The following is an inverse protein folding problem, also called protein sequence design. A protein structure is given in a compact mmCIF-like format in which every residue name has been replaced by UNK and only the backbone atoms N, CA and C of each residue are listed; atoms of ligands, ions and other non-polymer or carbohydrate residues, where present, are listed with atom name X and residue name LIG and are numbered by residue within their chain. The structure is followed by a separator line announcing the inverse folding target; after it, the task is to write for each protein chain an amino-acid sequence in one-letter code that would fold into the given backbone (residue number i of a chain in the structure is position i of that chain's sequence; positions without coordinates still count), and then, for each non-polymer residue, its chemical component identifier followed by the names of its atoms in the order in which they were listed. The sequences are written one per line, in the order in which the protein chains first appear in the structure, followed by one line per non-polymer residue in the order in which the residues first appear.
data_IF_730558050224
#
_entry.id   IF_730558050224
#
_cell.length_a   1.000
_cell.length_b   1.000
_cell.length_c   1.000
_cell.angle_alpha   90.00
_cell.angle_beta   90.00
_cell.angle_gamma   90.00
#
_symmetry.space_group_name_H-M   'P 1'
#
loop_
_entity.id
_entity.type
_entity.pdbx_description
1 polymer ?
#
# COMPACT_ATOMS: atom_id res chain seq x y z
N UNK A 1 -12.86 -21.37 -30.36
CA UNK A 1 -13.90 -20.96 -31.43
C UNK A 1 -13.44 -19.24 -31.59
N UNK A 2 -13.19 -19.53 -32.66
CA UNK A 2 -12.04 -18.05 -32.91
C UNK A 2 -13.15 -17.04 -33.74
N UNK A 3 -13.97 -16.41 -33.37
CA UNK A 3 -14.65 -15.86 -34.55
C UNK A 3 -14.80 -14.39 -34.45
N UNK A 4 -13.84 -13.87 -34.72
CA UNK A 4 -14.18 -12.99 -36.68
C UNK A 4 -12.79 -12.26 -36.66
N UNK A 5 -12.56 -12.37 -38.05
CA UNK A 5 -12.14 -11.23 -38.89
C UNK A 5 -10.17 -10.91 -38.85
N UNK A 6 -9.44 -12.20 -38.60
CA UNK A 6 -8.25 -12.20 -39.07
C UNK A 6 -7.48 -13.35 -38.81
N UNK A 7 -8.49 -14.64 -38.46
CA UNK A 7 -7.84 -16.23 -38.07
C UNK A 7 -7.09 -16.43 -38.84
N UNK A 8 -5.73 -16.14 -38.69
CA UNK A 8 -5.00 -17.66 -39.77
C UNK A 8 -5.49 -18.89 -38.59
N UNK A 9 -5.78 -19.93 -39.02
CA UNK A 9 -6.10 -20.90 -38.84
C UNK A 9 -4.79 -21.24 -38.16
N UNK A 10 -4.01 -21.66 -36.91
CA UNK A 10 -2.57 -22.13 -36.55
C UNK A 10 -3.21 -24.01 -37.20
N UNK A 11 -3.00 -24.36 -38.41
CA UNK A 11 -2.25 -25.94 -38.29
C UNK A 11 -1.75 -26.32 -37.49
N UNK A 12 -2.04 -27.60 -36.89
CA UNK A 12 -1.25 -28.16 -36.02
C UNK A 12 -0.03 -28.67 -35.81
N UNK A 13 0.50 -28.60 -37.71
CA UNK A 13 1.94 -28.46 -38.05
C UNK A 13 2.66 -27.24 -37.74
N UNK A 14 1.80 -26.21 -37.52
CA UNK A 14 2.72 -25.01 -37.33
C UNK A 14 2.92 -24.43 -35.94
N UNK A 15 1.59 -24.84 -34.91
CA UNK A 15 1.74 -25.16 -33.19
C UNK A 15 3.17 -25.78 -32.62
N UNK A 16 3.28 -27.42 -34.04
CA UNK A 16 4.10 -28.22 -33.54
C UNK A 16 5.67 -27.70 -33.36
N UNK A 17 5.32 -26.82 -34.67
CA UNK A 17 6.76 -25.93 -35.42
C UNK A 17 7.19 -24.94 -34.33
N UNK A 18 5.94 -24.52 -33.92
CA UNK A 18 6.40 -22.50 -32.94
C UNK A 18 7.20 -23.44 -31.36
N UNK A 19 5.99 -24.57 -31.32
CA UNK A 19 6.29 -25.07 -30.16
C UNK A 19 7.81 -25.74 -29.61
N UNK A 20 8.27 -26.23 -31.20
CA UNK A 20 9.76 -26.70 -31.42
C UNK A 20 10.63 -25.38 -31.11
N UNK A 21 10.18 -24.48 -31.45
CA UNK A 21 11.33 -23.42 -31.46
C UNK A 21 11.29 -22.90 -30.20
N UNK A 22 10.40 -23.30 -28.89
CA UNK A 22 10.71 -22.59 -27.55
C UNK A 22 12.19 -22.60 -27.43
N UNK A 23 12.49 -21.66 -26.86
CA UNK A 23 13.99 -21.63 -25.89
C UNK A 23 14.09 -22.42 -24.13
N UNK A 24 12.34 -22.23 -23.55
CA UNK A 24 12.74 -22.44 -22.03
C UNK A 24 11.82 -24.23 -22.45
N UNK A 25 12.18 -24.98 -21.81
CA UNK A 25 11.89 -26.44 -21.51
C UNK A 25 10.02 -26.14 -21.11
N UNK A 26 9.30 -25.18 -20.83
CA UNK A 26 7.94 -25.01 -19.77
C UNK A 26 7.53 -24.33 -20.98
N UNK A 27 8.07 -24.12 -21.75
CA UNK A 27 6.60 -22.95 -22.97
C UNK A 27 6.52 -21.77 -22.08
N UNK A 28 7.47 -21.33 -21.10
CA UNK A 28 7.44 -19.88 -20.60
C UNK A 28 7.49 -18.70 -21.66
N UNK A 29 7.96 -18.64 -22.23
CA UNK A 29 8.35 -17.72 -23.73
C UNK A 29 7.36 -17.92 -24.70
N UNK A 30 6.65 -19.10 -24.62
CA UNK A 30 5.90 -18.99 -25.73
C UNK A 30 4.09 -18.19 -24.88
N UNK A 31 3.83 -18.92 -24.09
CA UNK A 31 3.09 -18.24 -23.02
C UNK A 31 2.50 -16.30 -23.12
N UNK A 32 3.60 -15.87 -23.11
CA UNK A 32 3.53 -14.88 -23.05
C UNK A 32 2.99 -13.74 -24.57
N UNK A 33 3.78 -14.71 -25.98
CA UNK A 33 3.44 -14.36 -26.89
C UNK A 33 1.98 -14.66 -27.13
N UNK A 34 1.49 -15.94 -27.26
CA UNK A 34 0.24 -16.43 -27.56
C UNK A 34 -0.76 -15.89 -26.55
N UNK A 35 -0.44 -14.79 -25.26
CA UNK A 35 -1.86 -14.78 -24.71
C UNK A 35 -2.35 -13.86 -25.43
N UNK A 36 -3.69 -14.18 -25.52
CA UNK A 36 -4.81 -13.11 -26.54
C UNK A 36 -5.05 -12.12 -25.33
N UNK A 37 -5.51 -11.09 -26.69
CA UNK A 37 -5.99 -9.49 -25.79
C UNK A 37 -7.05 -9.61 -24.89
N UNK A 38 -6.48 -8.76 -24.05
CA UNK A 38 -7.58 -8.44 -23.10
C UNK A 38 -9.16 -8.49 -23.52
N UNK A 39 -9.85 -7.73 -24.11
CA UNK A 39 -10.82 -7.83 -25.31
C UNK A 39 -11.36 -8.96 -25.48
N UNK A 40 -10.27 -9.82 -26.07
CA UNK A 40 -10.61 -11.47 -26.21
C UNK A 40 -10.85 -12.53 -24.92
N UNK A 41 -10.64 -11.98 -23.56
CA UNK A 41 -10.31 -12.26 -22.03
C UNK A 41 -11.42 -12.37 -21.87
N UNK A 42 -11.94 -11.35 -21.28
CA UNK A 42 -13.40 -10.54 -20.99
C UNK A 42 -14.05 -11.17 -22.08
N UNK A 43 -14.61 -11.35 -23.24
CA UNK A 43 -15.49 -11.96 -23.80
C UNK A 43 -15.55 -13.32 -23.54
N UNK A 44 -14.73 -13.91 -23.48
CA UNK A 44 -14.21 -15.30 -23.24
C UNK A 44 -14.48 -15.75 -22.59
N UNK A 45 -14.62 -14.68 -21.24
CA UNK A 45 -14.26 -15.35 -19.72
C UNK A 45 -15.17 -16.11 -19.48
N UNK A 46 -15.12 -16.41 -18.10
CA UNK A 46 -16.35 -17.39 -17.41
C UNK A 46 -17.10 -16.39 -16.59
N UNK A 47 -17.90 -16.54 -16.82
CA UNK A 47 -19.30 -15.45 -15.78
C UNK A 47 -19.16 -16.05 -14.15
N UNK A 48 -19.07 -14.16 -13.61
CA UNK A 48 -18.94 -14.57 -12.27
C UNK A 48 -20.05 -15.15 -11.51
N UNK A 49 -21.32 -15.63 -12.29
CA UNK A 49 -22.28 -16.62 -11.64
C UNK A 49 -21.86 -17.75 -11.53
N UNK A 50 -21.16 -18.46 -13.12
CA UNK A 50 -20.75 -19.33 -12.96
C UNK A 50 -19.76 -19.74 -12.40
N UNK A 51 -18.91 -18.81 -12.05
CA UNK A 51 -17.50 -18.92 -11.39
C UNK A 51 -18.14 -19.26 -9.75
N UNK A 52 -18.69 -18.25 -9.40
CA UNK A 52 -18.95 -18.36 -7.57
C UNK A 52 -20.23 -18.81 -7.64
N UNK A 53 -20.31 -20.22 -7.15
CA UNK A 53 -21.40 -21.13 -6.70
C UNK A 53 -21.84 -20.83 -5.61
N UNK A 54 -20.80 -20.55 -4.58
CA UNK A 54 -21.84 -20.42 -3.04
C UNK A 54 -21.01 -19.43 -2.39
N UNK A 55 -21.39 -18.49 -1.84
CA UNK A 55 -20.77 -17.89 -1.16
C UNK A 55 -21.18 -17.02 -0.25
N UNK A 56 -20.45 -17.23 1.14
CA UNK A 56 -21.29 -16.66 2.35
C UNK A 56 -19.84 -15.72 3.30
N UNK A 57 -20.59 -14.78 3.75
CA UNK A 57 -19.43 -14.23 4.63
C UNK A 57 -19.71 -14.15 5.88
N UNK A 58 -19.34 -14.20 7.16
CA UNK A 58 -20.20 -14.19 8.43
C UNK A 58 -21.37 -15.10 8.94
N UNK A 59 -21.40 -16.02 7.98
CA UNK A 59 -22.38 -17.01 7.86
C UNK A 59 -24.06 -16.63 7.28
N UNK A 60 -23.51 -15.32 6.90
CA UNK A 60 -24.65 -14.68 5.53
C UNK A 60 -24.37 -14.85 4.13
N UNK A 61 -25.47 -15.21 3.28
CA UNK A 61 -25.50 -15.00 2.13
C UNK A 61 -24.40 -13.79 0.94
N UNK A 62 -23.67 -14.10 0.86
CA UNK A 62 -23.75 -12.91 -0.01
C UNK A 62 -23.56 -13.12 -1.49
N UNK A 63 -23.65 -12.35 -2.44
CA UNK A 63 -24.08 -12.40 -3.43
C UNK A 63 -22.59 -11.92 -5.02
N UNK A 64 -22.49 -12.87 -6.12
CA UNK A 64 -21.61 -12.71 -7.06
C UNK A 64 -21.39 -10.97 -7.20
N UNK A 65 -22.05 -10.39 -7.63
CA UNK A 65 -22.00 -9.39 -7.43
C UNK A 65 -21.32 -8.17 -6.88
N UNK A 66 -20.87 -8.29 -5.82
CA UNK A 66 -19.88 -8.71 -4.36
C UNK A 66 -18.68 -8.33 -4.98
N UNK A 67 -18.24 -9.17 -6.18
CA UNK A 67 -16.99 -9.60 -6.92
C UNK A 67 -16.95 -8.83 -7.82
N UNK A 68 -15.86 -8.22 -7.92
CA UNK A 68 -15.37 -6.80 -9.40
C UNK A 68 -14.38 -7.84 -10.15
N UNK A 69 -14.38 -7.55 -11.49
CA UNK A 69 -13.96 -8.05 -12.10
C UNK A 69 -12.41 -7.63 -12.54
N UNK A 70 -11.04 -7.95 -12.21
CA UNK A 70 -9.69 -7.53 -12.79
C UNK A 70 -9.24 -8.55 -13.92
N UNK A 71 -8.98 -7.66 -14.93
CA UNK A 71 -8.17 -8.22 -15.96
C UNK A 71 -7.29 -8.47 -16.37
N UNK A 72 -6.21 -8.87 -16.22
CA UNK A 72 -4.99 -9.79 -16.45
C UNK A 72 -4.24 -10.12 -17.62
N UNK A 73 -3.37 -9.93 -18.26
CA UNK A 73 -2.79 -10.69 -19.49
C UNK A 73 -2.60 -11.85 -18.84
N UNK A 74 -2.19 -12.26 -17.82
CA UNK A 74 -1.52 -13.43 -17.28
C UNK A 74 -2.53 -14.36 -16.92
N UNK A 75 -3.27 -14.14 -15.77
CA UNK A 75 -4.15 -15.07 -15.51
C UNK A 75 -5.88 -14.58 -15.92
N UNK A 76 -6.01 -13.74 -17.05
CA UNK A 76 -7.30 -13.48 -17.48
C UNK A 76 -8.34 -12.94 -16.66
N UNK A 77 -9.43 -13.10 -16.31
CA UNK A 77 -10.53 -12.63 -15.73
C UNK A 77 -10.24 -12.79 -14.34
N UNK A 78 -9.67 -11.93 -13.05
CA UNK A 78 -9.87 -12.38 -11.50
C UNK A 78 -11.33 -11.35 -11.45
N UNK A 79 -11.63 -12.28 -10.36
CA UNK A 79 -12.34 -11.65 -8.94
C UNK A 79 -12.33 -11.10 -7.86
N UNK A 80 -12.07 -9.60 -7.33
CA UNK A 80 -11.59 -9.19 -6.20
C UNK A 80 -13.20 -9.06 -5.79
N UNK A 81 -12.85 -9.22 -4.56
CA UNK A 81 -13.63 -9.32 -3.48
C UNK A 81 -13.60 -7.67 -2.42
N UNK A 82 -14.45 -6.89 -2.15
CA UNK A 82 -14.34 -5.86 -0.93
C UNK A 82 -13.41 -4.84 -1.77
N UNK A 83 -13.60 -4.47 -2.62
CA UNK A 83 -12.91 -3.55 -4.14
C UNK A 83 -13.95 -2.65 -4.72
N UNK A 84 -14.53 -2.20 -4.64
CA UNK A 84 -16.23 -1.75 -5.60
C UNK A 84 -15.24 -0.80 -6.79
N UNK A 85 -14.51 -0.03 -6.26
CA UNK A 85 -13.77 1.09 -7.10
C UNK A 85 -13.48 0.87 -8.60
N UNK A 86 -13.09 -0.30 -8.54
CA UNK A 86 -12.97 -1.31 -9.87
C UNK A 86 -14.08 -1.29 -10.64
N UNK A 87 -15.06 -1.23 -10.13
CA UNK A 87 -16.23 -1.18 -11.09
C UNK A 87 -16.30 0.27 -11.78
N UNK A 88 -15.76 0.55 -13.15
CA UNK A 88 -16.06 1.47 -13.84
C UNK A 88 -17.94 1.42 -14.72
N UNK A 89 -17.84 0.75 -14.77
CA UNK A 89 -19.35 0.27 -15.07
C UNK A 89 -20.93 0.55 -14.57
N UNK A 90 -20.75 0.28 -13.43
CA UNK A 90 -21.67 0.75 -12.50
C UNK A 90 -22.39 1.91 -11.88
N UNK A 91 -20.91 3.03 -12.25
CA UNK A 91 -21.47 4.43 -12.44
C UNK A 91 -20.39 5.17 -13.04
N UNK A 92 -20.26 5.61 -14.32
CA UNK A 92 -19.70 5.52 -15.00
C UNK A 92 -19.45 7.31 -14.44
N UNK A 93 -20.47 8.02 -14.55
CA UNK A 93 -20.10 9.46 -13.69
C UNK A 93 -19.93 10.02 -12.48
N UNK A 94 -19.38 9.01 -11.72
CA UNK A 94 -18.66 8.80 -10.26
C UNK A 94 -17.09 8.78 -10.34
N UNK A 95 -16.68 9.97 -10.36
CA UNK A 95 -14.93 10.30 -10.42
C UNK A 95 -14.40 9.20 -9.52
N UNK A 96 -13.14 8.74 -9.61
CA UNK A 96 -12.52 7.75 -8.83
C UNK A 96 -12.28 8.03 -7.24
N UNK A 97 -11.78 9.64 -7.08
CA UNK A 97 -11.46 10.15 -6.23
C UNK A 97 -13.39 9.90 -4.91
N UNK A 98 -14.65 10.31 -5.81
CA UNK A 98 -15.55 10.06 -5.01
C UNK A 98 -15.84 8.94 -4.48
N UNK A 99 -15.77 7.59 -5.29
CA UNK A 99 -15.81 6.34 -4.90
C UNK A 99 -14.53 6.42 -3.94
N UNK A 100 -13.19 6.69 -3.31
CA UNK A 100 -12.68 6.77 -2.56
C UNK A 100 -13.03 7.51 -1.63
N UNK A 101 -13.88 8.95 -1.50
CA UNK A 101 -14.30 9.18 -0.59
C UNK A 101 -15.33 8.71 0.10
N UNK A 102 -16.01 7.77 -0.95
CA UNK A 102 -17.32 7.28 -0.54
C UNK A 102 -17.36 5.68 0.36
N UNK A 103 -16.15 4.69 -0.28
CA UNK A 103 -16.13 3.72 0.51
C UNK A 103 -15.76 3.39 1.30
N UNK A 104 -16.35 2.50 2.23
CA UNK A 104 -16.20 1.89 3.27
C UNK A 104 -15.65 0.88 3.21
N UNK A 105 -14.03 -0.45 3.16
CA UNK A 105 -14.52 -1.56 3.18
C UNK A 105 -14.76 -2.48 4.02
N UNK A 106 -15.29 -3.35 4.01
CA UNK A 106 -16.20 -4.29 5.05
C UNK A 106 -15.07 -4.92 5.94
N UNK A 107 -15.31 -4.43 6.92
CA UNK A 107 -14.76 -5.10 7.91
C UNK A 107 -15.33 -6.55 8.54
N UNK A 108 -14.43 -7.11 9.09
CA UNK A 108 -14.75 -8.43 10.07
C UNK A 108 -14.34 -8.03 11.42
N UNK A 109 -15.51 -8.39 12.69
CA UNK A 109 -15.33 -8.50 14.00
C UNK A 109 -15.21 -9.55 14.53
N UNK A 110 -15.26 -10.96 13.95
CA UNK A 110 -15.14 -12.31 14.29
C UNK A 110 -13.81 -13.08 13.57
N UNK A 111 -13.53 -13.73 14.72
CA UNK A 111 -12.27 -14.42 13.89
C UNK A 111 -11.91 -15.88 14.73
N UNK A 112 -11.49 -16.61 13.59
CA UNK A 112 -11.87 -18.22 13.33
C UNK A 112 -12.36 -18.56 12.25
N UNK A 113 -12.30 -19.88 12.04
CA UNK A 113 -12.77 -20.47 10.73
C UNK A 113 -14.12 -20.89 10.39
N UNK A 114 -15.40 -20.73 11.85
CA UNK A 114 -15.97 -20.37 11.44
C UNK A 114 -16.88 -18.73 11.12
N UNK A 115 -15.97 -18.22 10.76
CA UNK A 115 -16.22 -16.84 10.30
C UNK A 115 -15.75 -16.50 9.05
N UNK A 116 -15.57 -15.18 8.77
CA UNK A 116 -14.84 -14.33 7.57
C UNK A 116 -15.59 -15.30 5.99
N UNK A 117 -14.86 -15.18 4.80
CA UNK A 117 -15.72 -15.57 3.65
C UNK A 117 -15.07 -16.78 3.29
N UNK A 118 -16.84 -17.70 3.18
CA UNK A 118 -16.31 -18.91 2.87
C UNK A 118 -16.93 -19.03 1.27
N UNK A 119 -16.53 -19.71 0.23
CA UNK A 119 -16.37 -19.83 -1.31
C UNK A 119 -16.65 -20.98 -1.62
N UNK A 120 -17.34 -21.39 -2.60
CA UNK A 120 -17.06 -22.91 -3.31
C UNK A 120 -17.20 -22.05 -4.80
N UNK A 121 -16.06 -22.33 -5.56
CA UNK A 121 -15.99 -22.01 -6.86
C UNK A 121 -15.74 -23.28 -7.74
N UNK A 122 -16.50 -23.49 -8.89
CA UNK A 122 -16.29 -24.44 -9.94
C UNK A 122 -15.25 -23.30 -10.70
N UNK A 123 -14.41 -24.36 -11.40
CA UNK A 123 -13.14 -23.96 -12.30
C UNK A 123 -13.60 -24.27 -13.59
N UNK A 124 -14.52 -25.19 -13.80
CA UNK A 124 -14.65 -25.88 -15.32
C UNK A 124 -13.27 -26.48 -15.55
N UNK A 125 -12.17 -27.34 -15.50
CA UNK A 125 -11.37 -27.60 -15.86
C UNK A 125 -11.67 -28.45 -17.16
N UNK A 126 -12.46 -28.96 -17.75
CA UNK A 126 -12.59 -29.28 -19.09
C UNK A 126 -12.30 -27.86 -20.66
N UNK A 127 -12.71 -26.60 -19.85
CA UNK A 127 -12.57 -25.63 -20.61
C UNK A 127 -11.05 -25.04 -20.55
N UNK A 128 -10.12 -25.80 -20.27
CA UNK A 128 -8.79 -25.19 -19.62
C UNK A 128 -8.25 -25.05 -21.46
N UNK A 129 -7.44 -24.34 -22.20
CA UNK A 129 -6.49 -24.41 -22.50
C UNK A 129 -5.19 -24.64 -22.32
N UNK A 130 -4.81 -25.97 -22.56
CA UNK A 130 -3.79 -26.68 -22.52
C UNK A 130 -2.28 -26.13 -22.87
N UNK A 131 -2.44 -25.20 -23.56
CA UNK A 131 -0.77 -24.89 -23.83
C UNK A 131 -0.91 -23.07 -22.94
N UNK A 132 -2.19 -22.97 -22.74
CA UNK A 132 -1.76 -21.52 -22.02
C UNK A 132 -1.84 -21.86 -20.48
N UNK A 133 -2.54 -22.63 -19.72
CA UNK A 133 -2.51 -22.99 -18.10
C UNK A 133 -1.94 -24.25 -17.95
N UNK A 134 -0.57 -24.17 -17.61
CA UNK A 134 0.17 -25.25 -17.08
C UNK A 134 0.01 -25.87 -15.87
N UNK A 135 -1.03 -25.03 -15.24
CA UNK A 135 -1.59 -25.23 -13.70
C UNK A 135 -2.76 -25.59 -13.89
N UNK A 136 -3.72 -26.78 -12.90
CA UNK A 136 -4.97 -26.65 -12.81
C UNK A 136 -5.20 -26.21 -10.77
N UNK A 137 -5.72 -25.29 -11.11
CA UNK A 137 -5.99 -24.58 -9.77
C UNK A 137 -6.75 -23.55 -9.43
N UNK A 138 -6.75 -22.58 -8.09
CA UNK A 138 -7.20 -21.38 -8.20
C UNK A 138 -5.73 -20.53 -7.66
N UNK A 139 -5.91 -19.01 -8.27
CA UNK A 139 -4.60 -18.59 -7.96
C UNK A 139 -5.32 -17.37 -6.49
N UNK A 140 -4.65 -16.85 -5.82
CA UNK A 140 -5.21 -15.93 -4.66
C UNK A 140 -4.34 -15.22 -4.18
N UNK A 141 -4.56 -14.02 -4.27
CA UNK A 141 -3.79 -12.83 -3.94
C UNK A 141 -5.13 -11.95 -3.09
N UNK A 142 -3.91 -11.71 -1.50
CA UNK A 142 -4.60 -11.54 -0.74
C UNK A 142 -3.63 -9.60 -0.49
N UNK A 143 -4.24 -8.51 -0.83
CA UNK A 143 -4.19 -7.48 -1.06
C UNK A 143 -4.35 -6.26 -0.36
N UNK A 144 -4.78 -5.08 0.39
CA UNK A 144 -5.52 -3.70 0.78
C UNK A 144 -6.19 -3.56 -0.39
N UNK A 145 -7.52 -2.97 -0.11
CA UNK A 145 -8.70 -2.54 -1.61
C UNK A 145 -8.31 -1.14 -2.21
N UNK A 146 -7.37 -0.44 -1.91
CA UNK A 146 -6.75 0.32 -2.77
C UNK A 146 -5.74 0.29 -3.45
N UNK A 147 -4.58 -1.11 -2.92
CA UNK A 147 -3.26 -1.69 -3.99
C UNK A 147 -4.12 -2.53 -5.02
N UNK A 148 -3.40 -2.17 -5.66
CA UNK A 148 -3.08 -2.82 -7.36
C UNK A 148 -2.54 -4.71 -7.05
N UNK A 149 -3.56 -5.06 -7.28
CA UNK A 149 -3.33 -6.68 -7.44
C UNK A 149 -2.32 -6.85 -8.41
N UNK A 150 -1.02 -7.86 -8.41
CA UNK A 150 -0.28 -8.43 -9.70
C UNK A 150 -0.36 -9.76 -9.40
N UNK A 151 -1.43 -10.79 -9.95
CA UNK A 151 -1.40 -11.88 -9.43
C UNK A 151 -0.14 -13.02 -10.20
N UNK A 152 0.66 -12.36 -11.74
CA UNK A 152 1.30 -12.81 -11.86
C UNK A 152 2.43 -12.97 -11.02
N UNK A 153 2.82 -11.90 -9.95
CA UNK A 153 4.04 -11.85 -9.03
C UNK A 153 3.82 -12.49 -8.05
N UNK A 154 2.53 -12.16 -7.68
CA UNK A 154 1.99 -12.05 -5.81
C UNK A 154 1.09 -13.77 -5.76
N UNK A 155 0.72 -13.76 -5.10
CA UNK A 155 -0.04 -14.91 -4.48
C UNK A 155 -0.04 -16.34 -4.04
N UNK A 156 -0.43 -17.07 -3.99
CA UNK A 156 -0.69 -18.81 -3.60
C UNK A 156 -1.35 -19.48 -4.58
N UNK A 157 -1.37 -20.74 -4.92
CA UNK A 157 -2.08 -21.51 -5.71
C UNK A 157 -2.58 -22.52 -5.15
N UNK A 158 -4.15 -22.93 -4.83
CA UNK A 158 -4.94 -23.63 -4.38
C UNK A 158 -5.09 -24.73 -5.31
N UNK A 159 -4.90 -26.14 -4.60
CA UNK A 159 -5.16 -27.60 -5.49
C UNK A 159 -7.02 -27.70 -5.90
N UNK A 160 -7.38 -27.76 -6.99
CA UNK A 160 -8.99 -28.20 -7.47
C UNK A 160 -9.17 -29.50 -6.49
N UNK A 161 -10.05 -30.39 -6.04
CA UNK A 161 -10.41 -30.85 -5.74
C UNK A 161 -10.63 -30.90 -3.96
N UNK A 162 -10.11 -29.83 -3.19
CA UNK A 162 -9.61 -29.75 -1.87
C UNK A 162 -10.71 -28.78 -1.25
N UNK A 163 -10.77 -28.68 -0.10
CA UNK A 163 -11.19 -27.50 0.97
C UNK A 163 -9.91 -27.17 1.59
N UNK A 164 -9.87 -25.89 1.26
CA UNK A 164 -8.71 -24.60 2.01
C UNK A 164 -9.35 -24.14 3.02
N UNK A 165 -8.48 -23.91 4.07
CA UNK A 165 -8.68 -23.05 5.28
C UNK A 165 -7.79 -22.13 5.39
N UNK A 166 -7.93 -20.76 4.91
CA UNK A 166 -6.71 -20.20 4.78
C UNK A 166 -7.14 -18.97 6.40
N UNK A 167 -6.25 -18.79 6.88
CA UNK A 167 -5.71 -17.99 8.36
C UNK A 167 -4.98 -17.03 7.79
N UNK A 168 -5.61 -15.64 8.19
CA UNK A 168 -4.83 -14.22 7.71
C UNK A 168 -4.66 -13.69 9.09
N UNK A 169 -3.52 -13.08 8.70
CA UNK A 169 -2.83 -12.10 9.94
C UNK A 169 -2.74 -10.86 9.09
N UNK A 170 -2.73 -9.71 9.65
CA UNK A 170 -2.30 -8.22 9.12
C UNK A 170 -1.54 -8.08 9.96
N UNK A 171 -0.52 -7.27 8.98
CA UNK A 171 0.83 -6.27 9.14
C UNK A 171 1.23 -5.08 9.12
N UNK A 172 1.09 -4.32 9.60
CA UNK A 172 1.65 -2.96 9.21
C UNK A 172 2.56 -2.36 9.20
N UNK A 173 3.56 -1.52 8.34
CA UNK A 173 4.38 -1.35 8.40
C UNK A 173 4.60 0.49 8.65
N UNK A 174 5.05 1.01 8.96
CA UNK A 174 5.38 2.63 9.20
C UNK A 174 6.87 2.55 8.95
N UNK A 175 7.15 3.78 7.71
CA UNK A 175 8.33 3.74 7.21
C UNK A 175 8.36 5.15 8.27
N UNK A 176 9.77 5.78 8.10
CA UNK A 176 10.45 7.02 8.20
C UNK A 176 10.82 7.88 7.09
N UNK A 177 9.95 8.36 6.55
CA UNK A 177 11.29 9.44 5.27
C UNK A 177 12.12 10.06 5.45
N UNK A 178 12.89 10.66 4.43
CA UNK A 178 13.88 11.25 4.49
C UNK A 178 13.84 13.05 5.61
N UNK A 179 14.73 12.85 6.61
CA UNK A 179 16.27 12.57 6.38
C UNK A 179 16.57 10.92 6.92
N UNK A 180 15.51 10.66 7.24
CA UNK A 180 15.84 9.50 8.43
C UNK A 180 16.46 8.24 7.58
N UNK A 181 15.22 7.91 6.31
CA UNK A 181 14.79 6.78 5.56
C UNK A 181 14.39 7.40 3.96
N UNK A 182 14.24 6.59 3.50
CA UNK A 182 13.38 6.59 1.93
C UNK A 182 12.27 5.84 1.89
N UNK A 183 11.16 6.46 1.41
CA UNK A 183 10.09 6.06 1.70
C UNK A 183 9.48 7.14 0.51
N UNK A 184 8.32 6.53 -0.28
CA UNK A 184 7.52 7.37 -1.07
C UNK A 184 6.07 7.12 -0.77
N UNK A 185 5.17 8.02 -1.25
CA UNK A 185 3.49 7.53 -0.87
C UNK A 185 2.99 8.89 -2.33
N UNK A 186 3.33 8.42 -3.30
CA UNK A 186 3.23 8.87 -4.58
C UNK A 186 1.47 7.62 -5.44
N UNK A 187 1.31 8.66 -4.64
CA UNK A 187 -0.71 7.45 -4.89
C UNK A 187 -0.61 8.03 -6.21
N UNK A 188 -1.19 6.96 -7.19
CA UNK A 188 -2.07 7.03 -8.26
C UNK A 188 -3.33 7.30 -8.23
N UNK A 189 -4.33 8.20 -8.87
CA UNK A 189 -5.57 7.91 -8.64
C UNK A 189 -6.50 7.17 -8.31
N UNK A 190 -5.87 6.18 -9.02
CA UNK A 190 -7.07 4.60 -8.88
C UNK A 190 -6.56 3.65 -7.66
N UNK A 191 -5.14 3.82 -7.76
CA UNK A 191 -4.43 2.81 -6.56
C UNK A 191 -3.25 3.49 -5.85
N UNK A 192 -2.94 3.00 -4.58
CA UNK A 192 -2.23 3.49 -3.73
C UNK A 192 -0.53 3.12 -4.10
N UNK A 193 0.41 3.72 -3.25
CA UNK A 193 1.24 3.19 -4.05
C UNK A 193 2.14 1.93 -3.12
N UNK A 194 2.64 1.22 -4.16
CA UNK A 194 3.34 0.38 -3.52
C UNK A 194 5.00 -0.04 -4.52
N UNK A 195 6.02 -0.51 -4.38
CA UNK A 195 6.57 -1.02 -4.81
C UNK A 195 6.88 -1.80 -5.77
N UNK A 196 5.65 -2.91 -6.00
CA UNK A 196 5.39 -3.48 -7.26
C UNK A 196 4.80 -2.81 -8.26
N UNK A 197 3.84 -1.77 -7.86
CA UNK A 197 3.51 -0.80 -8.86
C UNK A 197 4.11 -0.15 -9.10
N UNK A 198 5.08 0.58 -8.74
CA UNK A 198 6.34 1.70 -9.44
C UNK A 198 6.88 0.73 -10.46
N UNK A 199 7.53 -0.23 -9.99
CA UNK A 199 8.51 -1.06 -10.90
C UNK A 199 7.66 -1.47 -12.38
N UNK A 200 6.10 -2.33 -11.97
CA UNK A 200 5.79 -2.23 -13.47
C UNK A 200 5.38 -1.17 -14.05
N UNK A 201 5.24 0.00 -13.66
CA UNK A 201 4.77 1.09 -14.13
C UNK A 201 5.80 1.76 -14.82
N UNK A 202 6.96 1.74 -14.37
CA UNK A 202 8.30 2.12 -14.82
C UNK A 202 8.83 1.01 -15.84
N UNK A 203 8.56 0.09 -16.18
CA UNK A 203 8.56 -0.55 -17.14
C UNK A 203 7.70 -0.26 -17.97
N UNK A 204 6.32 0.05 -18.03
CA UNK A 204 5.95 0.44 -18.82
C UNK A 204 5.96 1.46 -19.88
N UNK A 205 6.68 2.39 -19.21
CA UNK A 205 7.17 3.79 -19.54
C UNK A 205 8.07 3.60 -20.34
N UNK A 206 8.71 2.66 -20.52
CA UNK A 206 9.83 2.04 -21.27
C UNK A 206 9.04 1.55 -22.81
N UNK A 207 8.58 0.73 -22.65
CA UNK A 207 7.71 -0.13 -24.14
C UNK A 207 7.21 1.41 -24.59
N UNK A 208 6.33 2.43 -23.50
CA UNK A 208 5.88 3.12 -24.07
C UNK A 208 6.92 4.25 -25.26
N UNK A 209 8.11 4.63 -24.62
CA UNK A 209 9.39 5.62 -24.65
C UNK A 209 10.19 4.70 -26.05
N UNK A 210 10.53 3.34 -26.04
CA UNK A 210 11.11 2.73 -26.86
C UNK A 210 10.23 2.22 -28.33
N UNK A 211 9.18 1.41 -27.58
CA UNK A 211 8.30 0.53 -28.63
C UNK A 211 7.59 1.18 -29.19
N UNK A 212 6.99 2.24 -28.82
CA UNK A 212 6.11 3.55 -29.01
C UNK A 212 4.67 2.76 -29.27
N UNK A 213 4.55 1.43 -28.28
CA UNK A 213 3.28 1.05 -28.00
C UNK A 213 2.62 0.54 -26.45
N UNK A 214 1.67 0.15 -26.14
CA UNK A 214 1.60 -0.44 -24.85
C UNK A 214 0.83 -1.56 -24.28
N UNK A 215 1.81 -2.22 -23.41
CA UNK A 215 1.51 -3.57 -23.17
C UNK A 215 0.65 -3.68 -22.52
N UNK A 216 0.26 -2.92 -21.53
CA UNK A 216 -1.40 -2.59 -20.64
C UNK A 216 -1.57 -4.06 -20.30
N UNK A 217 -0.60 -4.49 -19.75
CA UNK A 217 -1.26 -5.79 -18.72
C UNK A 217 -2.24 -5.95 -17.56
N UNK A 218 -3.26 -5.03 -17.74
CA UNK A 218 -4.35 -4.93 -16.51
C UNK A 218 -4.80 -2.82 -16.45
N UNK A 219 -5.87 -2.79 -15.46
CA UNK A 219 -6.57 -1.53 -15.11
C UNK A 219 -5.29 -1.03 -14.33
N UNK A 220 -4.33 -1.44 -13.34
CA UNK A 220 -3.06 -0.53 -12.88
C UNK A 220 -2.57 0.58 -14.13
N UNK A 221 -2.22 0.70 -15.11
CA UNK A 221 -1.70 0.73 -16.07
C UNK A 221 -2.32 2.01 -16.62
N UNK A 222 -3.87 2.22 -16.76
CA UNK A 222 -4.13 3.06 -17.55
C UNK A 222 -4.23 4.62 -16.77
N UNK A 223 -3.46 4.84 -15.57
CA UNK A 223 -3.13 5.71 -14.93
C UNK A 223 -1.85 6.55 -15.89
N UNK A 224 -1.08 5.94 -16.19
CA UNK A 224 -0.04 6.47 -17.37
C UNK A 224 -0.66 7.04 -18.53
N UNK A 225 -2.17 6.87 -19.23
CA UNK A 225 -2.50 6.89 -20.12
C UNK A 225 -2.96 9.09 -19.78
N UNK A 226 -3.00 8.96 -18.43
CA UNK A 226 -3.11 10.47 -17.68
C UNK A 226 -1.91 11.62 -17.80
N UNK A 227 -1.06 11.15 -17.68
CA UNK A 227 0.36 11.65 -17.57
C UNK A 227 1.03 12.53 -18.66
N UNK A 228 1.19 13.50 -18.60
CA UNK A 228 1.67 14.62 -19.23
C UNK A 228 2.50 14.00 -20.59
N UNK A 229 3.34 13.31 -20.42
CA UNK A 229 4.17 13.00 -21.56
C UNK A 229 3.36 11.97 -22.43
N UNK A 230 2.58 11.63 -21.87
CA UNK A 230 1.74 10.12 -23.46
C UNK A 230 0.63 10.81 -23.44
N UNK A 231 0.02 11.67 -22.79
CA UNK A 231 -1.59 11.95 -22.65
C UNK A 231 -1.56 12.69 -24.33
N UNK A 232 -0.30 12.99 -24.77
CA UNK A 232 -0.54 13.73 -26.20
C UNK A 232 -0.44 12.69 -27.23
N UNK A 233 -0.36 11.48 -26.94
CA UNK A 233 0.10 10.25 -28.18
C UNK A 233 -0.75 9.02 -27.66
N UNK A 234 -1.47 8.63 -28.37
CA UNK A 234 -2.57 7.87 -28.75
C UNK A 234 -1.51 6.37 -28.98
N UNK A 235 -1.23 5.26 -28.04
CA UNK A 235 -0.52 4.17 -28.38
C UNK A 235 -1.36 3.24 -28.46
N UNK A 236 -1.14 2.29 -29.46
CA UNK A 236 -1.55 1.00 -29.78
C UNK A 236 -0.92 0.03 -29.23
N UNK A 237 -1.80 -1.19 -28.74
CA UNK A 237 -1.36 -2.13 -28.30
C UNK A 237 -0.54 -2.62 -28.75
N UNK A 238 0.69 -3.25 -28.16
CA UNK A 238 2.01 -3.94 -28.70
C UNK A 238 1.46 -5.11 -29.50
N UNK A 239 2.19 -5.61 -30.68
CA UNK A 239 1.87 -6.61 -31.11
C UNK A 239 3.07 -7.53 -31.09
N UNK A 240 3.14 -8.99 -30.80
CA UNK A 240 4.49 -9.82 -30.32
C UNK A 240 4.36 -10.37 -31.85
N UNK A 241 3.47 -10.47 -32.49
CA UNK A 241 4.17 -11.06 -33.65
C UNK A 241 4.63 -10.56 -35.18
N UNK A 242 4.21 -8.77 -34.72
CA UNK A 242 4.91 -7.92 -35.57
C UNK A 242 6.72 -8.00 -35.10
N UNK A 243 7.56 -8.11 -36.20
CA UNK A 243 8.94 -8.31 -36.17
C UNK A 243 9.39 -6.79 -35.15
N UNK A 244 9.32 -5.87 -35.66
CA UNK A 244 9.76 -4.58 -34.82
C UNK A 244 9.73 -4.32 -33.72
N UNK A 245 8.23 -4.52 -33.26
CA UNK A 245 7.92 -4.38 -31.96
C UNK A 245 7.90 -5.76 -31.29
N UNK A 246 8.07 -6.88 -31.78
CA UNK A 246 8.23 -8.20 -31.13
C UNK A 246 10.00 -8.36 -30.36
N UNK A 247 10.98 -7.77 -31.57
CA UNK A 247 12.12 -7.83 -30.87
C UNK A 247 12.51 -6.49 -29.91
N UNK A 248 11.49 -5.33 -29.87
CA UNK A 248 12.01 -4.07 -28.79
C UNK A 248 11.31 -4.58 -27.53
N UNK A 249 9.68 -5.34 -27.42
CA UNK A 249 9.26 -5.86 -26.64
C UNK A 249 10.24 -6.98 -25.80
N UNK A 250 10.99 -8.01 -26.32
CA UNK A 250 12.00 -8.78 -25.57
C UNK A 250 13.12 -8.16 -25.36
N UNK A 251 13.62 -6.75 -26.00
CA UNK A 251 14.90 -6.29 -25.52
C UNK A 251 14.52 -5.83 -24.33
N UNK A 252 13.51 -5.00 -24.11
CA UNK A 252 12.84 -4.24 -23.02
C UNK A 252 13.17 -4.58 -21.68
N UNK A 253 12.14 -6.09 -21.73
CA UNK A 253 12.01 -7.00 -20.84
C UNK A 253 13.14 -7.80 -20.86
N UNK A 254 14.03 -8.35 -21.83
CA UNK A 254 15.49 -8.18 -21.32
C UNK A 254 16.30 -7.05 -20.28
N UNK A 255 16.10 -6.07 -20.50
CA UNK A 255 16.71 -4.82 -19.73
C UNK A 255 16.42 -4.95 -18.36
N UNK A 256 14.73 -4.78 -18.45
CA UNK A 256 14.09 -5.02 -16.75
C UNK A 256 14.18 -5.89 -16.14
N UNK A 257 14.69 -6.96 -16.62
CA UNK A 257 15.20 -9.04 -16.04
C UNK A 257 16.77 -8.16 -15.11
N UNK A 258 17.48 -7.26 -16.13
CA UNK A 258 18.97 -6.75 -15.81
C UNK A 258 19.23 -5.56 -15.32
N UNK A 259 17.94 -4.66 -14.79
CA UNK A 259 18.09 -3.85 -13.76
C UNK A 259 18.90 -3.07 -14.49
N UNK A 260 18.62 -2.81 -16.26
CA UNK A 260 19.39 -1.99 -16.91
C UNK A 260 18.50 -0.68 -16.65
N UNK A 261 17.31 -0.33 -16.40
CA UNK A 261 16.56 0.67 -16.22
C UNK A 261 16.77 0.69 -14.93
N UNK A 262 17.37 2.13 -14.41
CA UNK A 262 17.19 2.52 -13.67
C UNK A 262 15.89 2.89 -12.57
N UNK A 263 15.12 2.55 -12.36
CA UNK A 263 13.87 2.34 -11.84
C UNK A 263 13.68 2.52 -10.29
N UNK A 264 14.07 3.79 -9.80
CA UNK A 264 13.85 3.91 -8.59
C UNK A 264 12.76 3.97 -8.22
N UNK A 265 12.30 3.16 -7.32
CA UNK A 265 11.05 2.69 -6.47
C UNK A 265 11.44 2.45 -4.86
N UNK A 266 11.46 3.08 -4.37
CA UNK A 266 11.79 3.06 -2.43
C UNK A 266 10.38 2.48 -2.15
N UNK A 267 10.45 1.90 -0.79
CA UNK A 267 9.30 0.82 -0.31
C UNK A 267 8.28 2.04 0.04
N UNK A 268 6.82 1.57 -0.02
CA UNK A 268 6.13 2.86 0.77
C UNK A 268 6.00 3.04 2.23
N UNK A 269 5.73 4.41 2.49
CA UNK A 269 5.90 4.64 3.49
C UNK A 269 4.88 4.03 4.71
N UNK A 270 3.70 3.95 4.23
CA UNK A 270 2.59 3.08 4.58
C UNK A 270 2.27 1.71 3.63
N UNK A 271 3.09 0.51 4.69
CA UNK A 271 2.87 -0.71 3.83
C UNK A 271 1.89 -1.23 4.75
N UNK A 272 1.07 -2.29 3.95
CA UNK A 272 0.21 -3.22 5.15
C UNK A 272 0.23 -4.59 4.02
N UNK A 273 0.62 -5.65 4.72
CA UNK A 273 0.51 -6.99 4.60
C UNK A 273 -0.11 -8.15 5.22
N UNK A 274 -0.55 -9.10 4.28
CA UNK A 274 -1.57 -9.82 4.38
C UNK A 274 -0.67 -11.04 4.22
N UNK A 275 -0.85 -12.20 5.79
CA UNK A 275 0.38 -13.17 5.46
C UNK A 275 -0.93 -14.75 5.61
N UNK A 276 -0.60 -15.29 4.70
CA UNK A 276 -1.78 -16.48 5.01
C UNK A 276 -0.95 -17.86 5.49
N UNK A 277 -1.59 -18.77 6.60
CA UNK A 277 -1.36 -19.72 6.40
C UNK A 277 -2.43 -20.52 6.17
N UNK A 278 -2.22 -21.72 5.50
CA UNK A 278 -2.85 -22.42 4.73
C UNK A 278 -3.15 -23.95 4.86
N UNK A 279 -3.63 -24.46 5.43
CA UNK A 279 -4.66 -25.82 5.45
C UNK A 279 -5.51 -26.12 4.77
N UNK A 280 -5.46 -28.00 4.08
CA UNK A 280 -5.99 -28.21 3.32
C UNK A 280 -6.65 -29.87 3.64
N UNK A 281 -7.86 -30.41 3.21
CA UNK A 281 -8.84 -31.26 3.49
C UNK A 281 -9.46 -32.27 2.41
N UNK A 282 -9.39 -32.95 2.10
CA UNK A 282 -10.38 -33.96 1.46
C UNK A 282 -11.63 -33.18 1.54
N UNK A 283 -12.55 -32.71 0.31
CA UNK A 283 -13.79 -32.66 0.59
C UNK A 283 -14.94 -33.39 0.51
N UNK A 284 -15.62 -33.30 1.00
CA UNK A 284 -16.76 -34.67 1.78
C UNK A 284 -17.68 -34.42 0.25
N UNK A 285 -18.08 -35.40 -1.01
CA UNK A 285 -18.61 -35.36 -1.74
C UNK A 285 -20.09 -35.30 -1.54
N UNK A 286 -20.47 -36.53 -0.52
CA UNK A 286 -21.76 -36.78 -0.11
C UNK A 286 -22.74 -35.48 0.36
N UNK A 287 -21.90 -34.38 1.05
CA UNK A 287 -21.76 -33.08 1.70
C UNK A 287 -22.25 -32.10 0.55
N UNK A 288 -22.08 -32.34 -0.52
CA UNK A 288 -21.92 -30.83 -1.89
C UNK A 288 -23.19 -32.09 -2.29
N UNK A 289 -23.57 -33.22 -2.34
CA UNK A 289 -24.95 -33.65 -3.44
C UNK A 289 -26.20 -32.97 -2.67
N UNK A 290 -26.03 -33.40 -1.30
CA UNK A 290 -27.20 -32.33 0.05
C UNK A 290 -27.32 -31.12 -0.89
N UNK A 291 -26.47 -30.26 -0.42
CA UNK A 291 -26.35 -28.80 -1.14
C UNK A 291 -27.23 -28.63 -2.14
N UNK A 292 -26.22 -29.40 -3.32
CA UNK A 292 -26.96 -29.22 -4.71
C UNK A 292 -28.56 -29.29 -4.68
N UNK A 293 -29.10 -31.14 -4.01
CA UNK A 293 -29.94 -31.32 -4.41
C UNK A 293 -31.43 -30.44 -3.51
N UNK A 294 -31.09 -30.11 -2.60
CA UNK A 294 -32.04 -29.13 -1.35
C UNK A 294 -32.19 -27.88 -1.91
N UNK A 295 -30.73 -26.95 -2.03
CA UNK A 295 -31.05 -25.51 -2.60
C UNK A 295 -31.32 -25.03 -3.75
N UNK A 296 -31.51 -26.50 -4.76
CA UNK A 296 -32.14 -25.85 -5.60
C UNK A 296 -31.24 -24.86 -6.55
N UNK A 297 -30.19 -24.03 -6.58
CA UNK A 297 -29.55 -23.47 -7.02
C UNK A 297 -28.89 -23.95 -8.34
N UNK A 298 -29.63 -23.49 -9.65
CA UNK A 298 -29.40 -22.94 -11.08
C UNK A 298 -27.70 -23.20 -11.16
N UNK A 299 -27.00 -24.63 -10.74
CA UNK A 299 -25.76 -24.03 -11.10
C UNK A 299 -25.42 -25.05 -12.61
N UNK A 300 -25.15 -24.04 -13.68
CA UNK A 300 -25.36 -24.37 -14.40
C UNK A 300 -24.04 -25.75 -15.08
N UNK A 301 -23.92 -26.43 -14.21
CA UNK A 301 -22.54 -27.64 -14.25
C UNK A 301 -23.22 -28.46 -12.76
N UNK A 302 -22.89 -29.72 -12.82
CA UNK A 302 -23.41 -30.55 -11.66
C UNK A 302 -21.69 -30.45 -11.46
N UNK A 303 -21.71 -30.05 -9.54
CA UNK A 303 -20.77 -30.53 -8.85
C UNK A 303 -19.93 -32.01 -8.76
N UNK A 304 -21.28 -32.66 -8.80
CA UNK A 304 -21.01 -33.73 -8.99
C UNK A 304 -19.95 -34.57 -10.50
N UNK A 305 -19.77 -33.93 -10.98
CA UNK A 305 -19.28 -34.21 -12.51
C UNK A 305 -17.65 -34.73 -12.22
N UNK A 306 -16.78 -33.81 -12.37
CA UNK A 306 -15.47 -34.07 -12.02
C UNK A 306 -15.29 -33.30 -10.38
N UNK A 307 -14.91 -33.90 -9.42
CA UNK A 307 -14.54 -33.43 -8.10
C UNK A 307 -13.51 -32.90 -8.13
N UNK A 308 -11.82 -32.91 -9.13
CA UNK A 308 -11.30 -32.50 -9.27
C UNK A 308 -11.43 -30.69 -10.03
N UNK A 309 -12.34 -30.38 -10.27
CA UNK A 309 -12.95 -29.22 -11.04
C UNK A 309 -13.51 -28.02 -10.33
N UNK A 310 -13.59 -28.50 -8.64
CA UNK A 310 -14.25 -27.75 -7.32
C UNK A 310 -13.11 -26.89 -6.51
N UNK A 311 -13.65 -25.96 -6.03
CA UNK A 311 -12.55 -25.50 -4.91
C UNK A 311 -13.10 -25.14 -3.92
N UNK A 312 -13.37 -25.42 -2.79
CA UNK A 312 -14.13 -24.89 -1.57
C UNK A 312 -12.43 -23.96 -0.78
N UNK A 313 -12.81 -22.96 -0.38
CA UNK A 313 -12.29 -21.96 -0.01
C UNK A 313 -12.50 -21.09 1.64
N UNK A 314 -12.08 -21.18 2.62
CA UNK A 314 -12.65 -20.67 3.48
C UNK A 314 -11.77 -19.61 4.55
N UNK A 315 -11.60 -18.40 3.94
CA UNK A 315 -10.32 -17.12 4.33
C UNK A 315 -11.23 -16.26 5.92
N UNK A 316 -10.09 -16.26 6.73
CA UNK A 316 -10.76 -15.63 7.69
C UNK A 316 -9.51 -15.16 8.53
N UNK A 317 -9.82 -14.27 9.17
CA UNK A 317 -9.09 -13.47 10.34
C UNK A 317 -8.50 -14.28 11.21
N UNK A 318 -6.79 -14.94 11.69
CA UNK A 318 -6.45 -15.78 12.65
C UNK A 318 -6.70 -14.99 14.26
N UNK A 319 -6.56 -13.69 14.25
CA UNK A 319 -6.63 -12.54 15.44
C UNK A 319 -7.57 -11.82 15.53
N UNK A 320 -7.96 -11.30 16.33
CA UNK A 320 -8.40 -9.66 16.46
C UNK A 320 -7.48 -8.58 16.26
N UNK A 321 -6.28 -9.24 16.93
CA UNK A 321 -5.14 -7.92 17.17
C UNK A 321 -4.25 -7.99 15.56
N UNK A 322 -3.57 -7.20 15.28
CA UNK A 322 -2.30 -7.02 14.13
C UNK A 322 -1.22 -6.30 14.01
N UNK A 323 0.01 -7.09 13.97
CA UNK A 323 1.27 -6.73 14.46
C UNK A 323 1.55 -4.80 13.17
N UNK A 324 1.90 -3.79 14.30
CA UNK A 324 2.06 -2.99 13.94
C UNK A 324 3.61 -2.60 13.69
N UNK A 325 4.70 -2.56 12.93
CA UNK A 325 5.96 -2.14 13.00
C UNK A 325 6.11 -0.75 12.22
N UNK A 326 6.05 0.38 13.32
CA UNK A 326 6.53 1.51 13.45
C UNK A 326 7.90 1.84 13.55
N UNK A 327 8.45 1.96 12.49
CA UNK A 327 10.35 3.04 12.63
C UNK A 327 9.93 4.62 13.17
N UNK A 328 10.87 4.67 14.14
CA UNK A 328 10.93 5.89 14.78
C UNK A 328 12.80 6.50 15.10
N UNK A 329 13.03 7.77 14.81
CA UNK A 329 14.27 8.36 14.70
C UNK A 329 14.42 7.92 15.76
N UNK A 330 15.92 7.05 16.04
CA UNK A 330 17.17 6.61 17.00
C UNK A 330 17.36 8.01 17.98
N UNK A 331 17.76 8.94 17.57
CA UNK A 331 17.42 10.11 17.79
C UNK A 331 17.18 11.36 17.38
N UNK A 332 16.39 12.06 18.41
CA UNK A 332 15.38 13.20 17.84
C UNK A 332 16.44 14.44 18.51
N UNK A 333 15.81 15.75 17.49
CA UNK A 333 16.52 17.00 18.26
C UNK A 333 16.43 17.41 20.19
N UNK A 334 15.05 16.66 20.22
CA UNK A 334 15.09 16.54 21.31
C UNK A 334 15.88 16.25 22.49
N UNK A 335 16.69 15.11 22.01
CA UNK A 335 17.25 13.76 22.63
C UNK A 335 18.66 14.69 22.33
N UNK A 336 19.03 14.95 21.38
CA UNK A 336 20.06 15.88 21.04
C UNK A 336 20.56 17.06 21.85
N UNK A 337 19.59 17.87 22.14
CA UNK A 337 19.62 19.04 22.71
C UNK A 337 19.78 18.71 24.31
N UNK A 338 18.93 17.47 24.49
CA UNK A 338 18.57 16.90 25.97
C UNK A 338 20.08 16.36 26.40
N UNK A 339 20.92 15.72 25.58
CA UNK A 339 22.31 14.94 25.89
C UNK A 339 23.29 15.86 25.57
N UNK A 340 23.60 17.17 25.11
CA UNK A 340 24.32 17.94 24.79
C UNK A 340 24.03 19.14 25.70
N UNK A 341 23.02 19.39 26.35
CA UNK A 341 22.84 20.03 27.89
C UNK A 341 23.53 19.42 29.00
N UNK A 342 22.82 17.93 28.89
CA UNK A 342 23.34 17.67 30.22
C UNK A 342 24.87 17.08 30.19
N UNK A 343 25.34 16.87 29.25
CA UNK A 343 27.17 16.62 28.97
C UNK A 343 27.80 18.37 29.87
N UNK A 344 27.03 19.15 28.90
CA UNK A 344 27.64 20.96 29.44
C UNK A 344 27.22 20.86 31.00
N UNK A 345 26.23 20.67 31.53
CA UNK A 345 25.63 20.70 32.79
C UNK A 345 26.32 20.15 33.47
N UNK A 346 27.23 18.80 33.17
CA UNK A 346 28.04 18.35 34.16
C UNK A 346 29.23 19.21 34.22
N UNK A 347 29.86 19.90 33.33
CA UNK A 347 30.80 21.07 33.43
C UNK A 347 30.42 21.85 34.68
N UNK A 348 29.38 22.33 34.59
CA UNK A 348 29.28 23.34 35.04
C UNK A 348 28.24 24.48 34.04
N UNK A 349 28.10 24.12 33.07
CA UNK A 349 27.91 25.04 31.92
C UNK A 349 26.70 25.39 31.26
N UNK A 350 26.00 26.23 31.77
CA UNK A 350 24.76 26.01 31.69
C UNK A 350 24.37 27.37 30.12
N UNK A 351 23.39 27.33 29.87
CA UNK A 351 22.33 28.48 28.73
C UNK A 351 22.99 29.46 29.33
N UNK A 352 23.02 30.58 30.68
CA UNK A 352 22.85 31.45 31.13
C UNK A 352 24.44 31.96 31.22
N UNK A 353 25.52 30.61 31.89
CA UNK A 353 26.79 31.23 31.42
C UNK A 353 27.32 31.31 30.12
N UNK A 354 26.73 30.81 28.94
CA UNK A 354 26.80 30.75 27.82
C UNK A 354 26.75 32.55 27.56
N UNK A 355 25.33 33.07 27.59
CA UNK A 355 24.93 34.38 27.35
C UNK A 355 25.65 35.35 28.01
N UNK A 356 26.33 34.94 29.17
CA UNK A 356 27.31 35.55 29.85
C UNK A 356 28.87 35.81 29.69
N UNK A 357 29.19 35.00 28.69
CA UNK A 357 30.91 35.00 27.97
C UNK A 357 30.00 35.73 27.09
N UNK A 358 28.61 36.07 26.08
CA UNK A 358 28.67 36.57 24.57
C UNK A 358 28.47 37.73 25.06
N UNK A 359 28.09 38.20 26.79
CA UNK A 359 27.67 39.48 26.54
C UNK A 359 29.49 39.86 26.79
N UNK A 360 30.23 39.25 27.43
CA UNK A 360 31.22 39.87 27.83
C UNK A 360 31.76 40.21 26.79
N UNK A 361 32.27 39.38 25.66
CA UNK A 361 32.92 39.62 24.74
C UNK A 361 32.37 40.68 23.93
N UNK A 362 31.05 40.94 23.87
CA UNK A 362 30.19 41.76 23.15
C UNK A 362 30.82 43.10 23.72
N UNK A 363 30.81 43.21 24.59
CA UNK A 363 31.60 44.64 25.85
C UNK A 363 32.95 44.89 25.80
N UNK A 364 33.69 44.38 25.12
CA UNK A 364 35.20 44.13 24.98
C UNK A 364 35.25 44.76 23.94
N UNK A 365 34.17 43.58 22.44
CA UNK A 365 34.56 44.45 21.51
C UNK A 365 34.10 45.75 21.11
N UNK A 366 32.97 46.07 22.00
CA UNK A 366 33.09 47.79 21.73
C UNK A 366 33.42 48.72 22.04
N UNK A 367 34.56 47.89 23.17
CA UNK A 367 35.17 48.58 24.07
C UNK A 367 36.81 49.21 22.85
N UNK A 368 36.84 47.88 22.23
CA UNK A 368 38.03 47.80 21.72
C UNK A 368 37.92 48.57 19.91
N UNK A 369 36.63 48.23 19.23
CA UNK A 369 35.95 49.11 18.30
C UNK A 369 35.27 50.43 18.03
N UNK A 370 35.01 51.00 19.13
CA UNK A 370 34.73 52.00 19.51
C UNK A 370 34.81 52.81 21.43
N UNK A 371 36.60 53.08 21.13
CA UNK A 371 36.57 53.48 22.62
C UNK A 371 36.06 55.04 23.09
N UNK A 372 35.32 55.36 22.22
CA UNK A 372 34.82 56.81 22.47
C UNK A 372 33.58 56.95 22.89
N UNK A 373 32.71 55.84 22.76
CA UNK A 373 31.45 55.70 23.69
C UNK A 373 31.13 54.98 25.00
N UNK A 374 32.22 54.12 25.28
CA UNK A 374 32.11 53.78 26.44
C UNK A 374 32.13 54.18 27.91
N UNK A 375 33.00 55.81 28.26
CA UNK A 375 33.47 56.42 28.73
C UNK A 375 32.05 57.24 29.03
N UNK A 376 30.48 57.14 29.45
CA UNK A 376 29.57 57.59 30.23
C UNK A 376 28.45 56.05 30.77
N UNK A 377 29.06 55.54 31.89
CA UNK A 377 27.91 55.21 33.06
C UNK A 377 28.43 54.89 34.55
N UNK A 378 29.77 55.24 34.66
CA UNK A 378 29.93 55.23 36.04
C UNK A 378 30.07 56.62 36.90
N UNK A 379 28.92 57.20 37.38
CA UNK A 379 28.82 58.64 37.64
C UNK A 379 27.60 59.21 38.67
N UNK A 380 27.36 57.47 39.18
CA UNK A 380 26.28 57.81 40.59
C UNK A 380 26.47 57.25 41.56
N UNK A 381 27.70 57.07 42.01
CA UNK A 381 27.91 57.31 43.86
C UNK A 381 26.29 57.85 44.64
N UNK A 382 25.74 57.50 44.59
CA UNK A 382 24.72 57.75 45.57
C UNK A 382 25.01 57.71 47.02
N UNK A 383 25.51 58.63 47.58
CA UNK A 383 26.07 58.91 49.11
C UNK A 383 24.72 58.12 49.79
N UNK A 384 25.01 57.43 50.68
CA UNK A 384 24.77 56.30 51.56
C UNK A 384 23.37 57.70 52.83
N UNK A 385 22.95 57.96 52.82
CA UNK A 385 22.09 58.69 53.84
C UNK A 385 22.42 57.57 55.21
N UNK A 386 22.90 58.24 56.38
CA UNK A 386 22.50 57.29 57.99
C UNK A 386 21.21 56.87 57.69
N UNK A 387 21.29 55.43 58.07
CA UNK A 387 20.26 54.55 58.52
C UNK A 387 19.49 54.94 59.31
N UNK A 388 18.43 55.79 59.90
CA UNK A 388 17.83 56.62 60.77
C UNK A 388 17.45 54.98 61.71
N UNK A 389 17.69 54.49 63.42
CA UNK A 389 16.94 52.95 63.47
C UNK A 389 15.53 53.17 63.66
N UNK A 390 15.07 52.28 63.24
CA UNK A 390 13.76 51.96 63.97
C UNK A 390 13.14 51.09 64.60
N UNK A 391 12.86 50.66 65.77
CA UNK A 391 12.90 49.78 66.96
C UNK A 391 12.45 48.67 66.34
N UNK A 392 13.44 46.99 66.60
CA UNK A 392 12.46 45.64 66.29
C UNK A 392 10.99 45.26 67.14
N UNK A 393 10.23 45.16 66.24
CA UNK A 393 9.02 44.58 66.67
C UNK A 393 8.99 43.30 65.90
N UNK A 394 9.37 42.09 66.84
CA UNK A 394 9.82 40.40 66.24
C UNK A 394 8.16 40.24 66.58
N UNK A 395 7.65 39.44 65.65
CA UNK A 395 6.01 38.82 65.60
C UNK A 395 6.48 37.32 65.02
N UNK A 396 6.50 36.38 66.05
CA UNK A 396 6.61 35.24 66.02
C UNK A 396 5.03 34.53 65.14
N UNK A 397 4.45 34.09 64.27
CA UNK A 397 3.53 33.15 64.05
C UNK A 397 4.08 32.01 63.61
N UNK A 398 4.21 31.01 64.52
CA UNK A 398 4.06 29.82 64.40
C UNK A 398 2.60 29.20 64.22
N UNK A 399 1.88 28.69 63.74
CA UNK A 399 0.95 27.94 63.43
C UNK A 399 1.18 26.33 63.06
N UNK A 400 0.18 25.41 63.50
CA UNK A 400 0.41 23.93 63.37
C UNK A 400 0.05 24.26 62.14
N UNK A 401 0.17 22.51 60.97
CA UNK A 401 -0.42 22.24 60.03
C UNK A 401 -1.68 22.00 59.83
N UNK A 402 -2.75 22.60 59.24
CA UNK A 402 -4.22 21.81 59.20
C UNK A 402 -3.73 21.38 57.18
N UNK A 403 -5.00 20.28 57.31
CA UNK A 403 -4.62 19.22 55.87
C UNK A 403 -5.70 19.91 55.35
N UNK A 404 -5.51 20.64 53.83
CA UNK A 404 -6.44 20.63 52.61
C UNK A 404 -7.35 19.60 51.94
N UNK A 405 -8.63 19.79 51.88
CA UNK A 405 -9.57 18.92 51.67
C UNK A 405 -9.53 18.31 50.19
N UNK A 406 -9.94 17.32 49.70
CA UNK A 406 -10.16 17.19 48.23
C UNK A 406 -11.23 18.07 47.43
N UNK A 407 -10.81 18.17 46.08
CA UNK A 407 -12.05 19.04 45.34
C UNK A 407 -11.73 18.44 43.89
N UNK A 408 -13.01 17.99 43.23
CA UNK A 408 -13.72 17.88 42.17
C UNK A 408 -13.07 18.00 40.82
N UNK A 409 -12.76 17.47 39.38
CA UNK A 409 -11.93 18.30 38.79
C UNK A 409 -12.54 19.11 37.52
N UNK A 410 -11.51 20.25 37.39
CA UNK A 410 -11.88 21.69 36.61
C UNK A 410 -11.71 21.33 35.04
N UNK A 411 -12.59 21.14 34.26
CA UNK A 411 -12.95 21.31 32.71
C UNK A 411 -11.57 21.71 32.21
N UNK A 412 -10.98 21.12 31.49
CA UNK A 412 -9.50 21.12 30.52
C UNK A 412 -10.09 22.57 29.27
N UNK A 413 -9.48 23.29 29.08
CA UNK A 413 -9.30 24.55 28.30
C UNK A 413 -9.25 24.02 26.65
N UNK A 414 -9.12 23.57 25.53
CA UNK A 414 -8.52 23.27 24.39
C UNK A 414 -6.88 23.95 24.25
N UNK A 415 -6.17 22.81 23.87
CA UNK A 415 -4.59 23.32 23.80
C UNK A 415 -4.52 23.95 22.50
N UNK A 416 -4.21 24.96 22.54
CA UNK A 416 -3.86 25.62 21.58
C UNK A 416 -2.98 25.16 20.47
N UNK A 417 -3.50 24.82 19.56
CA UNK A 417 -2.42 24.38 18.22
C UNK A 417 -0.72 25.02 18.00
N UNK A 418 -0.23 23.62 17.85
CA UNK A 418 1.43 23.91 17.45
C UNK A 418 1.73 24.75 16.24
N UNK A 419 0.40 24.97 15.33
CA UNK A 419 0.97 25.56 13.84
C UNK A 419 1.34 26.99 13.95
N UNK A 420 0.84 27.91 15.19
CA UNK A 420 1.26 28.97 15.01
C UNK A 420 2.79 29.58 15.92
N UNK A 421 3.43 28.66 15.95
CA UNK A 421 5.04 28.69 17.15
C UNK A 421 5.86 28.77 15.63
N UNK A 422 5.11 27.86 14.41
CA UNK A 422 6.21 27.44 13.22
C UNK A 422 6.06 28.66 13.01
N UNK A 423 5.12 29.25 12.35
CA UNK A 423 4.81 30.77 11.64
C UNK A 423 5.59 31.85 11.54
N UNK A 424 5.58 31.57 13.46
CA UNK A 424 6.70 33.03 13.28
C UNK A 424 7.92 32.53 13.82
N UNK A 425 9.18 31.25 13.99
CA UNK A 425 9.85 31.26 13.80
C UNK A 425 10.31 31.46 12.10
N UNK A 426 9.92 30.79 11.44
CA UNK A 426 10.15 30.88 9.95
C UNK A 426 10.21 32.36 9.77
N UNK A 427 9.76 33.26 9.89
CA UNK A 427 9.14 34.51 9.66
C UNK A 427 10.81 35.56 9.95
N UNK A 428 11.45 35.08 11.14
CA UNK A 428 12.81 35.46 12.41
C UNK A 428 14.09 35.34 11.23
N UNK A 429 13.96 34.06 10.42
CA UNK A 429 15.80 33.74 10.22
C UNK A 429 15.15 33.21 9.17
N UNK A 430 14.53 33.47 7.99
CA UNK A 430 14.88 34.09 6.36
C UNK A 430 14.71 35.40 5.92
N UNK A 431 14.98 36.30 6.42
CA UNK A 431 15.39 37.60 5.85
C UNK A 431 17.17 37.85 6.41
N UNK A 432 18.01 37.57 5.50
CA UNK A 432 18.92 37.60 4.64
C UNK A 432 19.72 37.37 3.58
#
# INVERSE_FOLDING_TARGET
MWLNGTAREMSASFLKFKVSQSRSNDLSDLRARYAPDLDVIEKTARKPEDFIQVCSVDNVHCNYKQFYPYTTKDMGVCYTFNSPHLVKVSSPNVSIEDRRKNFNPRASFKTGPQSGLSLTLNLHAASYLSLLSPWSGLRVVLHEPWQAPFPADEGFNLAAGLSHSISVTKTVMQRIGSPYGECSDDNTPMFDYSEALCIKLCIEREFRRRCNCTVNEGPAFDSLGDEDEFKAKKFGKCDSFDRFQGLCMEAVAYMANTDIFNCICPPACTEVRYSALISSTNVNPEFLKIVQNIKKFPMGVDLCGDLNSTVRLQIYLASSSYQEIDESPAYTWTTLVANLAGNLGLVGVSLITFFDVVYYLFDVFLILVWPRCYDVSEGVTKSVAPVKKIPKKIIILAGPPEPLPHGKPVKKRPLRSSARWSERFNKVFMSH
#
